data_IF_158430565616
#
_entry.id   IF_158430565616
#
_cell.length_a   1.000
_cell.length_b   1.000
_cell.length_c   1.000
_cell.angle_alpha   90.00
_cell.angle_beta   90.00
_cell.angle_gamma   90.00
#
_symmetry.space_group_name_H-M   'P 1'
#
loop_
_entity.id
_entity.type
_entity.pdbx_description
1 polymer ?
#
# COMPACT_ATOMS: atom_id res chain seq x y z
N UNK A 1 -1.74 -7.10 -1.69
CA UNK A 1 -3.10 -6.81 -1.40
C UNK A 1 -2.96 -6.13 -0.45
N UNK A 2 -3.67 -5.05 -0.66
CA UNK A 2 -4.67 -3.85 0.62
C UNK A 2 -5.69 -4.17 0.38
N UNK A 3 -6.31 -3.92 1.73
CA UNK A 3 -7.94 -3.72 2.35
C UNK A 3 -8.69 -2.99 1.96
N UNK A 4 -7.91 -1.44 2.55
CA UNK A 4 -8.38 -0.35 2.81
C UNK A 4 -8.38 0.35 1.99
N UNK A 5 -6.56 0.93 1.53
CA UNK A 5 -5.81 1.60 0.67
C UNK A 5 -6.11 1.90 -0.41
N UNK A 6 -6.22 2.83 -1.36
CA UNK A 6 -5.27 2.49 -2.76
C UNK A 6 -4.26 3.11 -2.69
N UNK A 7 -3.50 2.06 -3.64
CA UNK A 7 -1.96 2.69 -4.10
C UNK A 7 -1.79 2.63 -5.59
N UNK A 8 -0.98 3.74 -6.09
CA UNK A 8 -0.54 4.13 -7.01
C UNK A 8 0.94 4.08 -7.58
N UNK A 9 1.05 3.65 -8.43
CA UNK A 9 2.82 3.69 -8.99
C UNK A 9 2.79 4.74 -10.11
N UNK A 10 3.79 6.08 -9.61
CA UNK A 10 4.53 6.69 -10.76
C UNK A 10 5.86 6.21 -11.36
N UNK A 11 5.97 5.80 -12.69
CA UNK A 11 7.33 5.28 -12.84
C UNK A 11 7.85 6.83 -13.38
N UNK A 12 9.25 6.94 -12.60
CA UNK A 12 9.87 7.48 -12.84
C UNK A 12 11.24 7.23 -13.76
N UNK A 13 12.06 5.93 -13.89
CA UNK A 13 12.67 5.00 -14.66
C UNK A 13 12.81 3.54 -15.14
N UNK A 14 13.31 3.00 -16.05
CA UNK A 14 13.58 1.85 -15.81
C UNK A 14 12.48 1.15 -16.94
N UNK A 15 12.20 -0.08 -16.61
CA UNK A 15 10.81 -1.14 -17.26
C UNK A 15 10.55 -2.39 -16.96
N UNK A 16 9.09 -2.44 -16.74
CA UNK A 16 9.01 -4.11 -15.93
C UNK A 16 7.48 -3.77 -16.25
N UNK A 17 6.77 -4.79 -16.02
CA UNK A 17 5.83 -4.84 -15.80
C UNK A 17 4.87 -5.18 -14.72
N UNK A 18 3.38 -4.48 -14.51
CA UNK A 18 2.71 -4.71 -13.75
C UNK A 18 2.05 -5.70 -13.56
N UNK A 19 1.84 -6.85 -13.18
CA UNK A 19 1.11 -8.10 -13.06
C UNK A 19 -0.01 -8.22 -11.91
N UNK A 20 -1.24 -8.11 -12.09
CA UNK A 20 -2.43 -7.30 -11.40
C UNK A 20 -3.18 -8.82 -11.45
N UNK A 21 -4.34 -8.80 -10.67
CA UNK A 21 -5.19 -10.09 -10.04
C UNK A 21 -6.25 -9.68 -9.48
N UNK A 22 -7.56 -9.37 -10.14
CA UNK A 22 -8.77 -9.30 -9.58
C UNK A 22 -9.68 -9.95 -10.11
N UNK A 23 -11.21 -9.92 -10.03
CA UNK A 23 -12.21 -10.65 -10.15
C UNK A 23 -12.61 -10.39 -11.81
N UNK A 24 -11.58 -9.72 -12.25
CA UNK A 24 -11.79 -9.71 -13.64
C UNK A 24 -10.74 -10.37 -14.27
N UNK A 25 -9.90 -11.61 -13.64
CA UNK A 25 -8.64 -12.08 -13.75
C UNK A 25 -7.11 -11.32 -13.95
N UNK A 26 -6.34 -12.62 -14.57
CA UNK A 26 -5.07 -11.56 -14.22
C UNK A 26 -4.84 -10.74 -15.41
N UNK A 27 -3.71 -9.93 -15.50
CA UNK A 27 -3.95 -8.84 -16.50
C UNK A 27 -2.23 -8.47 -15.98
N UNK A 28 -1.71 -8.25 -17.27
CA UNK A 28 0.02 -7.29 -17.50
C UNK A 28 -0.06 -6.25 -17.49
N UNK A 29 0.69 -5.42 -17.22
CA UNK A 29 0.33 -4.08 -17.92
C UNK A 29 1.59 -3.72 -17.84
N UNK A 30 2.86 -2.77 -18.88
CA UNK A 30 3.82 -2.61 -19.46
C UNK A 30 4.46 -2.02 -18.31
N UNK A 31 5.34 -0.98 -17.79
CA UNK A 31 5.41 -0.10 -16.81
C UNK A 31 7.07 0.12 -17.14
N UNK A 32 6.99 1.90 -17.90
CA UNK A 32 7.96 2.51 -18.00
C UNK A 32 8.03 4.06 -17.99
N UNK A 33 8.71 4.79 -18.21
CA UNK A 33 8.92 6.21 -17.81
C UNK A 33 8.13 7.08 -17.52
N UNK A 34 7.12 7.33 -16.82
CA UNK A 34 5.64 8.06 -17.35
C UNK A 34 4.42 7.42 -17.40
N UNK A 35 4.66 6.30 -16.62
CA UNK A 35 3.38 5.40 -16.32
C UNK A 35 3.06 5.83 -15.00
N UNK A 36 1.58 5.63 -15.00
CA UNK A 36 0.71 5.84 -14.12
C UNK A 36 -0.57 4.83 -13.81
N UNK A 37 0.25 4.09 -12.71
CA UNK A 37 -1.03 2.90 -12.80
C UNK A 37 -1.47 3.27 -11.40
N UNK A 38 -3.25 2.51 -11.15
CA UNK A 38 -3.67 2.86 -9.96
C UNK A 38 -4.29 1.76 -9.67
N UNK A 39 -4.49 1.24 -8.19
CA UNK A 39 -5.68 -0.10 -8.23
C UNK A 39 -6.29 0.41 -6.57
N UNK A 40 -7.07 -0.07 -6.99
CA UNK A 40 -8.35 -0.20 -5.79
C UNK A 40 -7.68 -1.63 -4.05
N UNK A 41 -8.70 -1.22 -3.25
CA UNK A 41 -8.85 -2.54 -2.43
C UNK A 41 -9.20 -3.61 -3.04
N UNK A 42 -8.31 -4.57 -2.52
CA UNK A 42 -8.75 -6.22 -3.48
C UNK A 42 -8.13 -6.04 -4.35
N UNK A 43 -7.75 -5.28 -5.43
CA UNK A 43 -6.65 -5.58 -6.05
C UNK A 43 -5.27 -6.28 -5.77
N UNK A 44 -4.89 -7.62 -5.96
CA UNK A 44 -3.50 -8.34 -5.86
C UNK A 44 -2.65 -7.85 -7.18
N UNK A 45 -1.45 -7.29 -6.45
CA UNK A 45 -0.28 -6.76 -7.91
C UNK A 45 0.91 -7.03 -7.00
N UNK A 46 1.74 -7.24 -8.31
CA UNK A 46 2.95 -7.29 -7.99
C UNK A 46 4.14 -6.45 -9.09
N UNK A 47 4.89 -5.75 -9.17
CA UNK A 47 5.96 -5.12 -9.70
C UNK A 47 7.11 -6.21 -10.21
N UNK A 48 7.48 -6.32 -11.47
CA UNK A 48 8.71 -7.48 -11.83
C UNK A 48 8.99 -6.23 -12.50
N UNK A 49 10.38 -6.20 -12.18
CA UNK A 49 11.61 -5.41 -12.58
C UNK A 49 12.45 -6.29 -14.00
N UNK A 50 12.00 -5.47 -15.13
CA UNK A 50 12.67 -6.22 -16.67
C UNK A 50 13.53 -5.00 -17.04
N UNK A 51 14.08 -4.43 -16.13
CA UNK A 51 15.36 -3.60 -16.41
C UNK A 51 15.53 -2.18 -15.33
N UNK A 52 16.30 -1.79 -13.80
CA UNK A 52 16.44 -0.83 -13.35
C UNK A 52 15.23 0.17 -12.91
N UNK A 53 13.84 -0.61 -12.56
CA UNK A 53 12.70 -0.38 -12.68
C UNK A 53 12.63 0.99 -11.32
N UNK A 54 12.19 2.11 -11.22
CA UNK A 54 12.21 3.02 -10.39
C UNK A 54 10.68 3.51 -10.40
N UNK A 55 10.08 3.91 -9.22
CA UNK A 55 8.59 4.31 -8.99
C UNK A 55 8.51 5.11 -7.48
N UNK A 56 7.74 6.50 -8.10
CA UNK A 56 7.04 6.88 -6.77
C UNK A 56 5.75 6.13 -6.48
N UNK A 57 5.39 5.42 -5.52
CA UNK A 57 4.29 5.01 -4.68
C UNK A 57 3.33 6.42 -3.70
N UNK A 58 1.86 6.55 -4.18
CA UNK A 58 1.16 7.16 -3.47
C UNK A 58 -0.09 6.12 -3.20
N UNK A 59 0.15 5.90 -1.93
CA UNK A 59 -1.22 5.56 -1.23
C UNK A 59 -1.80 6.27 -0.22
N UNK A 60 -2.83 6.04 -0.36
CA UNK A 60 -4.39 6.55 0.41
C UNK A 60 -4.17 6.18 1.88
N UNK A 61 -5.00 6.92 2.57
CA UNK A 61 -5.20 6.92 4.16
C UNK A 61 -4.03 7.12 4.79
N UNK A 62 -3.14 7.71 4.47
CA UNK A 62 -2.17 8.39 5.48
C UNK A 62 -1.59 7.62 6.47
N UNK A 63 -0.90 6.55 6.02
CA UNK A 63 -0.08 5.83 7.13
C UNK A 63 -0.97 4.42 7.06
N UNK A 64 -2.03 4.16 6.59
CA UNK A 64 -2.95 3.19 6.94
C UNK A 64 -1.97 1.70 6.37
N UNK A 65 -1.72 1.85 5.48
CA UNK A 65 -0.36 0.88 4.98
C UNK A 65 0.56 0.60 5.56
N UNK A 66 1.46 1.05 6.24
CA UNK A 66 2.23 0.64 8.02
C UNK A 66 1.48 0.30 9.16
N UNK A 67 -0.03 0.79 9.39
CA UNK A 67 -0.96 0.25 10.02
C UNK A 67 -1.21 -1.48 9.60
N UNK A 68 -0.88 -1.99 8.91
CA UNK A 68 -1.13 -3.55 8.33
C UNK A 68 -2.25 -3.73 7.71
N UNK A 69 -2.60 -2.40 6.53
CA UNK A 69 -3.96 -2.91 5.65
C UNK A 69 -3.69 -3.41 4.35
N UNK A 70 -2.48 -4.16 4.22
CA UNK A 70 -2.01 -5.12 3.18
C UNK A 70 -1.71 -6.79 3.66
N UNK A 71 -2.12 -7.38 3.22
CA UNK A 71 -1.92 -8.75 3.36
C UNK A 71 -0.94 -9.46 2.36
N UNK A 72 -0.02 -10.00 2.41
CA UNK A 72 0.80 -10.87 1.24
C UNK A 72 0.01 -12.09 0.88
N UNK A 73 0.12 -12.20 -0.75
CA UNK A 73 -0.67 -13.69 -0.83
C UNK A 73 0.40 -15.02 -0.88
N UNK A 74 0.61 -15.14 0.48
CA UNK A 74 0.80 -16.46 0.73
C UNK A 74 0.12 -17.99 0.44
N UNK A 75 0.44 -18.95 0.24
CA UNK A 75 -0.45 -20.20 -0.08
C UNK A 75 -1.14 -20.36 1.51
N UNK A 76 -2.60 -20.83 1.12
CA UNK A 76 -3.72 -20.91 2.53
C UNK A 76 -3.10 -21.29 3.53
N UNK A 77 -2.18 -22.20 3.50
CA UNK A 77 -1.92 -22.69 4.44
C UNK A 77 -0.76 -21.97 5.53
N UNK A 78 -0.21 -20.72 4.90
CA UNK A 78 0.04 -20.04 6.06
C UNK A 78 -0.54 -18.18 6.34
N UNK A 79 -2.37 -18.88 5.62
CA UNK A 79 -3.29 -17.25 5.54
C UNK A 79 -4.22 -17.64 6.65
N UNK A 80 -4.54 -19.09 6.84
CA UNK A 80 -5.15 -20.07 7.88
C UNK A 80 -4.71 -19.75 9.40
N UNK A 81 -3.77 -18.85 9.90
CA UNK A 81 -3.73 -18.59 11.12
C UNK A 81 -2.88 -17.03 11.15
N UNK A 82 -2.99 -16.23 11.82
CA UNK A 82 -2.88 -14.91 12.45
C UNK A 82 -1.09 -15.25 12.86
N UNK A 83 -0.82 -15.95 13.41
CA UNK A 83 0.56 -16.90 13.95
C UNK A 83 1.07 -17.13 12.95
N UNK A 84 0.91 -18.06 11.98
CA UNK A 84 1.88 -18.80 10.80
C UNK A 84 1.71 -17.17 9.70
N UNK A 85 0.86 -16.42 9.73
CA UNK A 85 0.82 -15.14 9.20
C UNK A 85 1.92 -14.36 9.15
N UNK A 86 2.23 -14.12 10.82
CA UNK A 86 3.42 -13.15 11.25
C UNK A 86 4.05 -14.02 11.16
N UNK A 87 4.39 -14.73 11.71
CA UNK A 87 5.84 -15.79 11.10
C UNK A 87 6.44 -15.65 9.90
N UNK A 88 5.58 -15.99 8.77
CA UNK A 88 6.16 -16.26 7.43
C UNK A 88 6.11 -14.82 6.99
N UNK A 89 5.61 -13.59 7.72
CA UNK A 89 6.25 -12.19 7.48
C UNK A 89 7.02 -11.37 7.47
N UNK A 90 7.72 -12.15 9.07
CA UNK A 90 8.63 -11.16 9.74
C UNK A 90 9.74 -11.01 8.98
N UNK A 91 10.31 -10.56 9.03
CA UNK A 91 11.67 -10.18 8.27
C UNK A 91 13.02 -9.62 9.30
N UNK A 92 12.47 -9.20 10.77
CA UNK A 92 13.28 -8.42 12.02
C UNK A 92 13.59 -9.54 12.90
N UNK A 93 13.94 -11.05 12.41
CA UNK A 93 14.34 -12.29 13.40
C UNK A 93 15.58 -12.19 13.79
N UNK A 94 16.08 -11.91 15.46
CA UNK A 94 17.02 -12.07 16.03
C UNK A 94 18.15 -13.47 15.79
N UNK A 95 19.57 -13.10 15.17
CA UNK A 95 20.45 -14.19 14.18
C UNK A 95 20.18 -14.01 13.21
N UNK A 96 19.05 -13.56 12.51
CA UNK A 96 18.93 -13.56 10.94
C UNK A 96 19.79 -12.47 10.18
N UNK A 97 19.61 -12.79 8.96
CA UNK A 97 19.84 -11.82 7.46
C UNK A 97 18.54 -11.25 7.23
N UNK A 98 18.06 -9.61 7.83
CA UNK A 98 16.71 -9.56 7.03
C UNK A 98 16.81 -9.59 5.86
N UNK A 99 17.56 -9.35 5.09
CA UNK A 99 17.53 -9.65 3.30
C UNK A 99 17.24 -10.86 2.99
N UNK A 100 17.79 -11.91 3.57
CA UNK A 100 17.39 -13.85 3.10
C UNK A 100 15.72 -13.76 3.57
N UNK A 101 15.57 -13.44 4.97
CA UNK A 101 13.95 -13.22 5.33
C UNK A 101 13.34 -12.39 3.77
N UNK A 102 13.35 -10.96 3.71
CA UNK A 102 12.66 -10.39 2.90
C UNK A 102 12.76 -10.83 1.41
N UNK A 103 13.71 -11.59 0.99
CA UNK A 103 13.80 -12.97 -0.25
C UNK A 103 13.04 -13.90 -0.04
N UNK A 104 13.17 -14.60 1.18
CA UNK A 104 12.38 -15.92 1.12
C UNK A 104 10.64 -15.50 1.14
N UNK A 105 10.48 -14.45 1.87
CA UNK A 105 9.37 -13.75 2.45
C UNK A 105 8.43 -13.06 0.55
N UNK A 106 9.18 -12.82 -0.31
CA UNK A 106 8.66 -11.96 -1.24
C UNK A 106 8.45 -14.14 -2.23
N UNK A 107 9.54 -14.42 -2.13
CA UNK A 107 9.56 -15.62 -3.05
C UNK A 107 8.07 -16.52 -2.56
N UNK A 108 7.77 -16.52 -1.05
CA UNK A 108 6.57 -17.13 -0.91
C UNK A 108 5.00 -16.39 -0.97
N UNK A 109 5.67 -15.14 -1.34
CA UNK A 109 4.26 -14.73 -1.67
C UNK A 109 4.04 -15.09 -3.05
N UNK A 110 5.55 -14.67 -3.72
CA UNK A 110 5.15 -15.21 -5.27
C UNK A 110 4.10 -16.79 -5.47
N UNK A 111 5.10 -17.74 -4.82
CA UNK A 111 4.12 -19.15 -4.69
C UNK A 111 2.73 -18.98 -4.80
N UNK A 112 2.12 -18.47 -3.70
CA UNK A 112 0.52 -18.21 -3.90
C UNK A 112 0.36 -17.25 -4.65
N UNK A 113 0.56 -16.23 -5.00
CA UNK A 113 0.12 -15.53 -6.33
C UNK A 113 0.25 -16.55 -7.83
N UNK A 114 0.94 -17.38 -7.69
CA UNK A 114 1.18 -18.39 -9.13
C UNK A 114 -0.08 -19.78 -8.91
N UNK A 115 -0.38 -19.81 -7.54
CA UNK A 115 -1.82 -20.75 -7.66
C UNK A 115 -2.94 -19.85 -7.79
N UNK A 116 -3.10 -18.63 -7.43
CA UNK A 116 -4.19 -17.92 -7.31
C UNK A 116 -4.74 -17.40 -8.86
N UNK A 117 -3.25 -17.00 -9.99
CA UNK A 117 -3.48 -16.52 -11.46
C UNK A 117 -3.94 -17.97 -12.05
N UNK A 118 -2.64 -19.18 -11.49
CA UNK A 118 -3.45 -20.44 -12.45
C UNK A 118 -4.36 -21.52 -12.15
N UNK A 119 -5.14 -20.50 -10.88
CA UNK A 119 -6.72 -21.10 -10.32
C UNK A 119 -7.77 -20.41 -11.71
N UNK A 120 -7.45 -18.86 -11.61
CA UNK A 120 -8.21 -17.85 -12.21
C UNK A 120 -8.19 -18.46 -13.66
N UNK A 121 -6.58 -18.30 -14.32
CA UNK A 121 -6.84 -18.86 -15.79
C UNK A 121 -7.70 -20.24 -16.22
N UNK A 122 -7.78 -21.21 -15.47
CA UNK A 122 -8.45 -22.01 -15.38
C UNK A 122 -10.38 -21.96 -15.09
N UNK A 123 -10.95 -20.47 -14.88
CA UNK A 123 -11.41 -19.72 -14.47
C UNK A 123 -12.27 -20.29 -13.02
N UNK A 124 -11.18 -20.61 -12.46
CA UNK A 124 -12.09 -21.13 -10.90
C UNK A 124 -11.75 -20.30 -9.82
N UNK A 125 -12.33 -19.15 -9.60
CA UNK A 125 -12.62 -18.34 -8.91
C UNK A 125 -12.53 -18.65 -7.02
N UNK A 126 -12.78 -19.58 -6.37
CA UNK A 126 -12.93 -20.71 -5.14
C UNK A 126 -11.25 -19.86 -4.86
N UNK A 127 -10.68 -19.88 -5.26
CA UNK A 127 -9.23 -19.91 -4.22
C UNK A 127 -8.95 -18.21 -4.07
N UNK A 128 -9.50 -17.26 -5.24
CA UNK A 128 -9.24 -15.86 -5.18
C UNK A 128 -10.62 -15.59 -3.90
N UNK A 129 -11.70 -15.79 -3.85
CA UNK A 129 -12.67 -15.64 -2.83
C UNK A 129 -12.32 -16.75 -1.05
N UNK A 130 -11.35 -17.63 -1.29
CA UNK A 130 -10.85 -18.00 -0.04
C UNK A 130 -9.79 -17.29 0.37
N UNK A 131 -8.93 -16.74 -0.35
CA UNK A 131 -7.57 -15.57 -0.51
C UNK A 131 -8.38 -14.14 0.30
N UNK A 132 -9.18 -13.65 -0.07
CA UNK A 132 -10.24 -12.29 0.11
C UNK A 132 -10.77 -12.67 1.78
N UNK A 133 -11.45 -14.17 1.80
CA UNK A 133 -11.80 -14.03 3.27
C UNK A 133 -10.80 -14.55 4.26
N UNK A 134 -9.72 -15.14 4.01
CA UNK A 134 -8.33 -15.17 4.98
C UNK A 134 -8.10 -13.95 5.26
N UNK A 135 -7.46 -13.08 4.22
CA UNK A 135 -7.30 -11.74 4.35
C UNK A 135 -8.27 -11.41 5.45
N UNK A 136 -9.31 -11.05 5.17
CA UNK A 136 -10.19 -10.36 6.07
C UNK A 136 -9.93 -11.17 7.40
N UNK A 137 -9.87 -11.94 7.78
CA UNK A 137 -9.98 -12.63 8.90
C UNK A 137 -8.15 -11.98 9.86
N UNK A 138 -7.71 -12.14 8.70
CA UNK A 138 -6.00 -12.00 9.32
C UNK A 138 -6.35 -10.35 10.25
N UNK A 139 -6.37 -9.72 9.43
CA UNK A 139 -6.82 -7.78 9.88
C UNK A 139 -7.84 -7.40 10.56
N UNK A 140 -9.11 -8.73 10.93
CA UNK A 140 -9.83 -8.49 11.78
C UNK A 140 -9.57 -7.38 13.12
N UNK A 141 -8.64 -8.10 14.25
CA UNK A 141 -8.23 -7.39 15.02
C UNK A 141 -7.89 -6.12 15.01
N UNK A 142 -6.85 -6.02 13.97
CA UNK A 142 -6.18 -4.72 13.54
C UNK A 142 -7.54 -3.93 12.82
N UNK A 143 -8.24 -4.33 11.98
CA UNK A 143 -9.41 -2.98 12.05
C UNK A 143 -9.99 -1.86 12.71
N UNK A 144 -10.31 -2.42 13.87
CA UNK A 144 -10.89 -1.29 14.24
C UNK A 144 -10.28 -0.06 15.04
N UNK A 145 -8.68 -0.67 14.94
CA UNK A 145 -7.19 0.86 14.91
C UNK A 145 -7.40 1.33 13.80
N UNK A 146 -7.93 1.27 12.34
CA UNK A 146 -7.84 2.09 11.41
C UNK A 146 -8.78 3.03 11.28
N UNK A 147 -9.93 3.07 12.01
CA UNK A 147 -11.44 4.04 11.94
C UNK A 147 -10.38 5.01 12.63
N UNK A 148 -10.08 5.10 13.48
CA UNK A 148 -8.95 6.08 13.91
C UNK A 148 -8.29 7.01 13.39
N UNK A 149 -7.18 6.24 12.75
CA UNK A 149 -6.11 6.90 11.61
C UNK A 149 -7.30 7.71 10.14
N UNK A 150 -8.21 7.05 10.11
CA UNK A 150 -9.08 7.27 9.18
C UNK A 150 -9.64 8.89 9.41
N UNK A 151 -10.08 8.77 10.51
CA UNK A 151 -11.23 10.03 11.12
C UNK A 151 -10.09 11.11 11.62
N UNK A 152 -8.88 10.88 11.73
CA UNK A 152 -7.97 12.24 12.10
C UNK A 152 -7.21 12.71 10.96
N UNK A 153 -6.85 11.49 9.96
CA UNK A 153 -6.21 11.63 8.99
C UNK A 153 -7.21 12.33 7.50
N UNK A 154 -7.24 11.56 6.68
CA UNK A 154 -8.35 11.89 5.58
C UNK A 154 -9.36 12.49 5.63
N UNK A 155 -10.23 11.89 6.42
CA UNK A 155 -11.33 12.14 6.80
C UNK A 155 -11.60 13.61 7.44
N UNK A 156 -10.62 14.15 8.07
CA UNK A 156 -10.55 15.23 9.05
C UNK A 156 -10.67 16.54 7.89
N UNK A 157 -9.22 16.13 7.10
CA UNK A 157 -8.43 17.11 6.13
C UNK A 157 -10.22 17.10 5.01
N UNK A 158 -10.79 16.44 4.53
CA UNK A 158 -12.09 16.18 3.52
C UNK A 158 -12.77 17.06 3.99
N UNK A 159 -13.59 17.04 5.70
CA UNK A 159 -14.54 18.10 6.45
C UNK A 159 -13.73 19.78 6.32
N UNK A 160 -12.56 19.58 6.76
CA UNK A 160 -11.74 20.97 6.68
C UNK A 160 -11.92 21.64 5.16
N UNK A 161 -12.11 20.77 4.64
CA UNK A 161 -11.98 21.36 2.61
C UNK A 161 -13.37 21.44 2.31
N UNK A 162 -14.29 21.07 2.78
CA UNK A 162 -16.03 21.27 2.33
C UNK A 162 -15.97 22.65 3.50
N UNK A 163 -15.55 22.59 4.59
CA UNK A 163 -15.86 24.05 5.79
C UNK A 163 -14.94 24.88 4.42
N UNK A 164 -13.96 24.89 3.87
CA UNK A 164 -13.11 26.41 3.13
C UNK A 164 -13.81 26.76 1.87
N UNK A 165 -14.91 25.55 0.95
CA UNK A 165 -15.50 25.59 -0.23
C UNK A 165 -17.13 26.71 0.27
N UNK A 166 -17.46 26.12 1.77
CA UNK A 166 -18.36 26.91 2.37
C UNK A 166 -18.13 28.35 2.86
N UNK A 167 -16.96 28.77 2.94
CA UNK A 167 -16.46 30.12 3.32
C UNK A 167 -16.72 30.55 2.60
N UNK A 168 -16.09 30.23 0.99
CA UNK A 168 -15.77 30.26 0.11
C UNK A 168 -17.24 31.07 -0.93
N UNK A 169 -17.88 29.97 -0.52
CA UNK A 169 -19.12 30.30 -1.33
C UNK A 169 -19.59 31.38 -0.59
N UNK A 170 -20.08 31.84 1.07
CA UNK A 170 -20.45 33.18 1.57
C UNK A 170 -19.44 34.43 1.79
N UNK A 171 -18.42 34.35 0.56
CA UNK A 171 -17.38 35.18 -0.10
C UNK A 171 -16.26 35.51 1.39
N UNK A 172 -15.80 34.13 2.33
CA UNK A 172 -14.71 34.86 3.22
C UNK A 172 -13.36 33.64 2.82
N UNK A 173 -12.57 34.76 2.50
CA UNK A 173 -11.24 34.29 1.75
C UNK A 173 -10.13 34.57 2.85
N UNK A 174 -10.63 34.41 4.05
CA UNK A 174 -9.49 34.81 5.12
C UNK A 174 -8.93 33.73 5.39
N UNK A 175 -8.56 32.35 4.90
CA UNK A 175 -8.19 31.02 5.31
C UNK A 175 -6.78 31.39 4.01
N UNK A 176 -7.01 31.85 2.79
CA UNK A 176 -5.73 31.67 1.64
C UNK A 176 -4.92 32.68 2.28
N UNK A 177 -4.61 33.45 3.15
CA UNK A 177 -3.67 34.44 4.02
C UNK A 177 -2.42 33.25 4.57
N UNK A 178 -2.86 31.89 5.16
CA UNK A 178 -2.28 31.25 5.57
C UNK A 178 -1.69 29.86 4.26
N UNK A 179 -1.70 30.14 3.65
CA UNK A 179 -1.16 29.38 2.32
C UNK A 179 0.46 29.01 2.14
N UNK A 180 1.22 28.29 2.06
CA UNK A 180 2.19 27.37 2.10
C UNK A 180 2.93 26.12 1.67
N UNK A 181 4.06 26.32 1.41
CA UNK A 181 5.00 25.20 0.89
C UNK A 181 5.35 24.15 1.99
N UNK A 182 4.82 23.16 2.44
CA UNK A 182 5.67 22.10 2.88
C UNK A 182 6.67 21.16 2.14
N UNK A 183 7.60 20.96 2.84
CA UNK A 183 8.83 19.88 2.44
C UNK A 183 8.73 19.20 3.29
N UNK A 184 8.38 18.00 3.64
CA UNK A 184 8.56 16.44 4.39
C UNK A 184 10.54 15.94 4.86
N UNK A 185 10.35 16.12 5.93
CA UNK A 185 11.89 14.63 5.71
C UNK A 185 11.67 13.37 5.68
N UNK A 186 12.42 12.77 5.02
CA UNK A 186 12.26 11.29 4.80
C UNK A 186 11.81 10.60 6.09
N UNK A 187 10.55 9.96 6.72
CA UNK A 187 10.71 9.22 7.67
C UNK A 187 11.74 8.13 7.93
N UNK A 188 12.46 8.31 9.09
CA UNK A 188 13.22 7.18 9.41
C UNK A 188 15.05 7.11 8.83
N UNK A 189 15.16 8.27 8.52
CA UNK A 189 16.79 8.03 8.19
C UNK A 189 17.50 7.08 6.98
N UNK A 190 16.93 5.68 7.25
CA UNK A 190 18.03 4.43 6.70
C UNK A 190 16.70 4.34 5.86
N UNK A 191 16.79 3.56 4.33
CA UNK A 191 16.48 2.86 3.52
C UNK A 191 16.04 1.67 4.28
N UNK A 192 14.59 1.18 3.76
CA UNK A 192 13.68 -0.26 4.90
C UNK A 192 13.51 -1.12 3.60
N UNK A 193 13.19 -2.20 3.71
CA UNK A 193 13.13 -3.91 3.56
C UNK A 193 11.60 -3.57 3.42
N UNK A 194 10.84 -3.01 2.25
CA UNK A 194 9.28 -3.13 2.05
C UNK A 194 9.03 -4.41 1.69
N UNK A 195 7.56 -4.69 1.96
CA UNK A 195 6.79 -5.77 0.86
C UNK A 195 7.12 -5.37 -0.78
N UNK A 196 7.45 -4.10 -1.44
CA UNK A 196 7.71 -3.92 -2.52
C UNK A 196 9.12 -3.93 -3.46
N UNK A 197 10.05 -3.86 -2.21
CA UNK A 197 11.78 -3.15 -2.64
C UNK A 197 12.03 -2.78 -1.37
N UNK A 198 13.19 -1.80 -1.92
CA UNK A 198 13.77 -0.51 -0.71
C UNK A 198 12.93 0.73 -0.57
N UNK A 199 12.86 0.94 0.49
CA UNK A 199 11.33 2.40 0.70
C UNK A 199 12.54 3.08 1.37
N UNK A 200 11.93 4.32 0.91
CA UNK A 200 11.84 5.98 1.93
C UNK A 200 10.76 6.32 1.69
N UNK A 201 10.40 6.14 2.93
CA UNK A 201 8.96 6.83 3.13
C UNK A 201 8.66 8.56 3.83
N UNK A 202 7.70 9.07 3.39
CA UNK A 202 8.00 10.56 3.57
C UNK A 202 6.42 10.67 3.96
N UNK A 203 5.74 11.33 5.45
CA UNK A 203 4.98 11.51 5.95
C UNK A 203 4.38 12.67 5.38
N UNK A 204 3.14 13.27 4.83
CA UNK A 204 2.89 14.48 4.27
C UNK A 204 1.67 14.71 5.21
N UNK A 205 0.88 14.23 6.15
CA UNK A 205 0.40 14.49 7.04
C UNK A 205 0.54 15.50 8.05
N UNK A 206 1.59 15.31 8.63
CA UNK A 206 2.28 16.83 9.42
C UNK A 206 1.53 17.99 8.73
N UNK A 207 0.83 18.60 9.29
CA UNK A 207 0.58 19.97 8.83
C UNK A 207 1.52 21.34 8.78
N UNK A 208 0.92 22.65 8.56
CA UNK A 208 2.03 23.07 8.41
C UNK A 208 3.08 23.88 10.01
N UNK A 209 4.16 23.21 9.08
CA UNK A 209 5.78 23.77 10.01
C UNK A 209 4.77 25.45 10.37
N UNK A 210 4.26 26.22 11.74
CA UNK A 210 4.64 27.25 11.84
C UNK A 210 5.91 28.52 11.79
N UNK A 211 5.11 29.72 10.86
CA UNK A 211 6.00 30.11 10.59
C UNK A 211 7.41 30.95 11.46
N UNK A 212 8.43 30.25 10.98
CA UNK A 212 9.56 30.91 11.62
C UNK A 212 9.38 32.47 12.40
N UNK A 213 9.53 33.20 13.26
CA UNK A 213 9.69 34.39 13.51
C UNK A 213 10.37 35.13 12.70
#
# INVERSE_FOLDING_TARGET
>A
MHLVSTEAYIVTGGRGVLQSLDRSGFRETPLAAGSVVWFTPGTIHRAVNHGALTAVVLMSNAGLPEAGDAVMTFPDAHLASAAAYAEAAAIDRPGSDPRALAQARRDLAVAGFLELKTAAEAGDDAPLTAFFDRAAGLVAGRAPGWRGLIERGPLDQARASVEVATRLAAGDAAHLAHGGIQRPRPSGGAIRLGMCGHLTTFDVAEGPVTPRA
#
